data_IF_699899401116
#
_entry.id   IF_699899401116
#
_cell.length_a   1.000
_cell.length_b   1.000
_cell.length_c   1.000
_cell.angle_alpha   90.00
_cell.angle_beta   90.00
_cell.angle_gamma   90.00
#
_symmetry.space_group_name_H-M   'P 1'
#
loop_
_entity.id
_entity.type
_entity.pdbx_description
1 polymer ?
#
# COMPACT_ATOMS: atom_id res chain seq x y z
N UNK A 1 -52.02 -66.45 58.05
CA UNK A 1 -51.03 -66.41 57.92
C UNK A 1 -51.25 -67.79 57.67
N UNK A 2 -50.49 -68.13 56.38
CA UNK A 2 -49.59 -67.49 55.57
C UNK A 2 -49.61 -68.47 54.32
N UNK A 3 -49.68 -67.74 52.81
CA UNK A 3 -48.45 -67.16 51.74
C UNK A 3 -47.91 -68.34 51.37
N UNK A 4 -47.90 -69.14 50.56
CA UNK A 4 -47.68 -68.81 49.19
C UNK A 4 -47.21 -70.39 48.27
N UNK A 5 -47.70 -69.95 47.36
CA UNK A 5 -47.56 -71.00 46.11
C UNK A 5 -46.30 -71.04 45.08
N UNK A 6 -45.09 -71.71 45.61
CA UNK A 6 -43.57 -71.42 44.89
C UNK A 6 -43.95 -72.29 43.69
N UNK A 7 -44.84 -71.44 42.59
CA UNK A 7 -44.21 -72.40 41.33
C UNK A 7 -42.73 -71.89 41.03
N UNK A 8 -42.53 -73.62 40.64
CA UNK A 8 -40.79 -73.51 40.49
C UNK A 8 -40.51 -73.20 39.07
N UNK A 9 -39.41 -72.18 39.01
CA UNK A 9 -38.74 -71.85 38.01
C UNK A 9 -38.56 -72.72 36.31
N UNK A 10 -39.30 -72.83 35.62
CA UNK A 10 -38.46 -73.20 34.09
C UNK A 10 -37.23 -73.37 33.77
N UNK A 11 -36.53 -74.12 33.90
CA UNK A 11 -35.22 -73.99 33.01
C UNK A 11 -34.99 -73.09 31.93
N UNK A 12 -34.16 -71.78 31.75
CA UNK A 12 -33.80 -71.03 30.90
C UNK A 12 -32.90 -72.06 29.76
N UNK A 13 -33.25 -72.33 28.70
CA UNK A 13 -32.76 -72.62 27.24
C UNK A 13 -30.98 -72.12 27.99
N UNK A 14 -30.07 -73.19 28.08
CA UNK A 14 -28.82 -73.29 27.64
C UNK A 14 -28.16 -72.23 26.57
N UNK A 15 -27.23 -71.13 26.66
CA UNK A 15 -26.75 -70.72 25.12
C UNK A 15 -26.59 -71.52 24.58
N UNK A 16 -26.54 -71.63 23.26
CA UNK A 16 -26.29 -72.43 21.90
C UNK A 16 -24.87 -71.22 21.72
N UNK A 17 -23.72 -72.24 21.74
CA UNK A 17 -22.31 -71.88 21.42
C UNK A 17 -21.52 -72.73 19.56
N UNK A 18 -21.45 -71.52 18.74
CA UNK A 18 -20.64 -72.58 17.75
C UNK A 18 -19.32 -72.66 18.04
N UNK A 19 -19.12 -73.41 17.26
CA UNK A 19 -17.59 -74.47 17.52
C UNK A 19 -16.08 -73.51 18.04
N UNK A 20 -16.83 -72.24 17.78
CA UNK A 20 -15.60 -70.65 18.71
C UNK A 20 -16.10 -70.23 19.77
N UNK A 21 -16.70 -71.23 20.34
CA UNK A 21 -16.80 -70.56 21.81
C UNK A 21 -17.41 -69.58 22.07
N UNK A 22 -18.28 -68.55 21.10
CA UNK A 22 -18.82 -67.51 21.05
C UNK A 22 -20.46 -67.53 21.19
N UNK A 23 -21.26 -66.97 21.77
CA UNK A 23 -22.63 -66.99 21.82
C UNK A 23 -23.36 -66.68 20.84
N UNK A 24 -24.27 -66.89 20.31
CA UNK A 24 -24.95 -65.94 18.81
C UNK A 24 -25.60 -64.59 19.44
N UNK A 25 -25.70 -64.25 21.02
CA UNK A 25 -25.85 -63.01 21.04
C UNK A 25 -24.50 -61.93 20.88
N UNK A 26 -23.31 -62.55 21.49
CA UNK A 26 -22.10 -62.44 20.73
C UNK A 26 -21.70 -61.69 20.23
N UNK A 27 -22.01 -63.22 18.47
CA UNK A 27 -21.57 -62.49 17.23
C UNK A 27 -22.33 -61.60 16.90
N UNK A 28 -24.11 -61.28 17.57
CA UNK A 28 -24.48 -60.17 16.97
C UNK A 28 -24.07 -58.77 17.35
N UNK A 29 -23.72 -58.86 18.41
CA UNK A 29 -22.85 -57.46 19.09
C UNK A 29 -21.81 -56.86 18.58
N UNK A 30 -20.91 -58.39 17.95
CA UNK A 30 -19.94 -57.64 17.40
C UNK A 30 -20.19 -57.37 15.96
N UNK A 31 -20.90 -58.21 14.87
CA UNK A 31 -21.61 -57.43 13.48
C UNK A 31 -21.83 -56.53 14.02
N UNK A 32 -22.64 -55.60 14.97
CA UNK A 32 -23.63 -54.58 15.52
C UNK A 32 -21.99 -53.58 15.40
N UNK A 33 -21.38 -53.74 16.30
CA UNK A 33 -20.10 -53.07 16.35
C UNK A 33 -19.69 -52.75 15.13
N UNK A 34 -18.91 -53.65 14.43
CA UNK A 34 -18.26 -53.46 13.28
C UNK A 34 -19.23 -52.49 11.98
N UNK A 35 -20.19 -52.80 11.71
CA UNK A 35 -20.85 -52.01 11.60
C UNK A 35 -21.45 -50.50 11.55
N UNK A 36 -21.29 -50.19 13.12
CA UNK A 36 -20.81 -49.11 14.04
C UNK A 36 -19.60 -48.35 13.07
N UNK A 37 -18.83 -49.09 13.03
CA UNK A 37 -17.04 -48.73 13.09
C UNK A 37 -17.53 -48.73 11.35
N UNK A 38 -17.92 -48.94 10.95
CA UNK A 38 -17.67 -49.02 9.21
C UNK A 38 -18.49 -47.81 9.06
N UNK A 39 -20.03 -47.59 9.61
CA UNK A 39 -20.64 -46.27 9.23
C UNK A 39 -19.56 -44.89 9.88
N UNK A 40 -18.92 -44.81 10.87
CA UNK A 40 -17.85 -44.14 11.72
C UNK A 40 -17.12 -43.83 10.60
N UNK A 41 -16.06 -44.78 10.31
CA UNK A 41 -15.42 -44.73 9.14
C UNK A 41 -15.62 -43.63 7.16
N UNK A 42 -16.81 -44.05 7.27
CA UNK A 42 -17.46 -43.71 6.14
C UNK A 42 -17.93 -42.08 6.42
N UNK A 43 -18.48 -42.18 7.65
CA UNK A 43 -18.47 -40.12 7.93
C UNK A 43 -17.10 -39.90 8.11
N UNK A 44 -16.33 -40.23 8.05
CA UNK A 44 -14.96 -39.71 8.15
C UNK A 44 -14.64 -39.69 7.67
N UNK A 45 -14.81 -40.51 6.36
CA UNK A 45 -13.73 -40.31 5.07
C UNK A 45 -14.54 -39.21 3.83
N UNK A 46 -15.86 -39.47 4.44
CA UNK A 46 -16.95 -38.20 3.77
C UNK A 46 -16.68 -36.53 4.33
N UNK A 47 -16.36 -36.65 5.15
CA UNK A 47 -15.95 -35.20 5.85
C UNK A 47 -14.72 -34.70 5.27
N UNK A 48 -13.32 -36.00 5.16
CA UNK A 48 -11.90 -35.37 4.49
C UNK A 48 -12.44 -35.32 3.36
N UNK A 49 -13.34 -35.72 2.54
CA UNK A 49 -13.52 -35.28 1.19
C UNK A 49 -14.00 -34.25 0.81
N UNK A 50 -14.82 -33.95 1.49
CA UNK A 50 -15.63 -32.63 1.87
C UNK A 50 -14.51 -31.58 2.24
N UNK A 51 -13.81 -31.71 3.07
CA UNK A 51 -12.63 -30.79 3.56
C UNK A 51 -11.56 -30.56 2.15
N UNK A 52 -10.93 -31.73 1.62
CA UNK A 52 -10.42 -31.82 0.76
C UNK A 52 -10.82 -30.58 -0.47
N UNK A 53 -12.55 -31.17 -0.81
CA UNK A 53 -13.10 -30.01 -1.43
C UNK A 53 -13.17 -28.77 -1.37
N UNK A 54 -13.12 -28.35 -0.06
CA UNK A 54 -13.02 -27.20 0.13
C UNK A 54 -11.98 -26.19 -0.03
N UNK A 55 -10.74 -26.88 0.30
CA UNK A 55 -9.33 -26.32 -0.10
C UNK A 55 -9.03 -26.51 -1.31
N UNK A 56 -9.42 -27.26 -2.43
CA UNK A 56 -9.36 -27.17 -3.90
C UNK A 56 -10.00 -25.87 -4.18
N UNK A 57 -10.92 -25.71 -4.02
CA UNK A 57 -12.10 -24.35 -4.24
C UNK A 57 -11.25 -23.13 -4.09
N UNK A 58 -11.17 -23.18 -2.58
CA UNK A 58 -10.00 -22.09 -2.22
C UNK A 58 -8.60 -21.70 -2.94
N UNK A 59 -8.07 -22.63 -3.51
CA UNK A 59 -7.04 -22.71 -3.84
C UNK A 59 -7.32 -22.68 -5.11
N UNK A 60 -8.20 -22.53 -6.28
CA UNK A 60 -8.03 -22.61 -7.29
C UNK A 60 -9.00 -20.90 -7.61
N UNK A 61 -9.80 -20.39 -6.48
CA UNK A 61 -9.81 -18.91 -6.42
C UNK A 61 -9.00 -18.47 -6.23
N UNK A 62 -7.90 -18.46 -5.71
CA UNK A 62 -6.64 -18.12 -5.33
C UNK A 62 -5.73 -17.93 -6.44
N UNK A 63 -5.67 -18.92 -7.15
CA UNK A 63 -5.11 -19.58 -8.59
C UNK A 63 -5.92 -18.41 -9.29
N UNK A 64 -7.21 -18.19 -9.81
CA UNK A 64 -7.53 -17.08 -10.35
C UNK A 64 -7.58 -15.76 -10.09
N UNK A 65 -7.03 -15.50 -9.02
CA UNK A 65 -7.08 -13.93 -8.70
C UNK A 65 -5.74 -13.82 -8.58
N UNK A 66 -4.74 -14.80 -8.61
CA UNK A 66 -3.09 -14.45 -8.61
C UNK A 66 -3.08 -14.32 -10.24
N UNK A 67 -4.05 -15.34 -11.54
CA UNK A 67 -4.07 -14.80 -12.32
C UNK A 67 -4.46 -13.69 -12.77
N UNK A 68 -5.42 -13.14 -12.69
CA UNK A 68 -5.58 -11.65 -12.63
C UNK A 68 -4.83 -11.09 -12.49
N UNK A 69 -4.48 -10.52 -11.52
CA UNK A 69 -3.30 -9.61 -10.86
C UNK A 69 -2.10 -9.82 -11.70
N UNK A 70 -2.08 -11.10 -12.27
CA UNK A 70 -0.99 -11.12 -12.72
C UNK A 70 -1.21 -10.38 -14.54
N UNK A 71 -2.50 -10.38 -15.28
CA UNK A 71 -2.68 -10.05 -16.23
C UNK A 71 -2.30 -8.84 -16.53
N UNK A 72 -3.35 -8.39 -15.44
CA UNK A 72 -3.20 -6.58 -15.09
C UNK A 72 -1.92 -6.27 -14.83
N UNK A 73 -1.27 -6.51 -14.50
CA UNK A 73 0.40 -6.58 -14.23
C UNK A 73 1.04 -6.24 -15.78
N UNK A 74 1.03 -7.37 -16.77
CA UNK A 74 1.45 -7.43 -18.01
C UNK A 74 1.06 -6.52 -18.95
N UNK A 75 -0.67 -6.17 -18.81
CA UNK A 75 -1.48 -4.73 -20.00
C UNK A 75 -0.60 -4.07 -19.40
N UNK A 76 -0.56 -3.23 -17.52
CA UNK A 76 0.23 -2.27 -17.61
C UNK A 76 1.85 -2.17 -18.02
N UNK A 77 2.09 -3.15 -17.79
CA UNK A 77 3.62 -3.21 -18.37
C UNK A 77 3.85 -2.93 -20.30
N UNK A 78 2.88 -3.34 -20.41
CA UNK A 78 2.33 -3.34 -22.58
C UNK A 78 2.27 -2.03 -22.71
N UNK A 79 1.04 -1.44 -21.65
CA UNK A 79 1.01 0.31 -21.89
C UNK A 79 1.74 1.27 -21.73
N UNK A 80 2.59 1.13 -20.30
CA UNK A 80 3.98 1.64 -20.01
C UNK A 80 4.90 1.10 -21.57
N UNK A 81 5.34 0.42 -21.75
CA UNK A 81 5.83 -0.23 -23.00
C UNK A 81 5.77 0.70 -24.23
N UNK A 82 4.66 0.68 -24.47
CA UNK A 82 4.36 1.62 -25.69
C UNK A 82 3.65 2.60 -25.57
N UNK A 83 3.80 3.31 -24.29
CA UNK A 83 3.93 4.62 -23.78
C UNK A 83 5.31 5.16 -23.95
N UNK A 84 6.57 4.48 -23.50
CA UNK A 84 7.95 5.02 -23.80
C UNK A 84 8.50 4.52 -24.66
N UNK A 85 8.08 3.59 -25.84
CA UNK A 85 8.55 3.91 -27.24
C UNK A 85 8.01 4.96 -28.31
N UNK A 86 6.74 5.29 -27.65
CA UNK A 86 6.52 6.50 -28.52
C UNK A 86 6.90 7.83 -27.97
N UNK A 87 7.26 7.80 -26.51
CA UNK A 87 8.79 8.57 -26.03
C UNK A 87 9.79 8.95 -27.17
N UNK A 88 10.22 7.75 -26.92
CA UNK A 88 11.67 7.34 -27.64
C UNK A 88 11.61 7.68 -29.04
N UNK A 89 10.08 7.54 -30.01
CA UNK A 89 10.19 7.79 -30.95
C UNK A 89 9.77 9.47 -31.36
N UNK A 90 8.94 10.04 -30.43
CA UNK A 90 9.25 11.91 -30.21
C UNK A 90 10.91 12.86 -29.77
N UNK A 91 11.76 12.15 -28.66
CA UNK A 91 13.06 12.26 -28.85
C UNK A 91 13.73 12.16 -29.60
N UNK A 92 13.61 10.62 -30.89
CA UNK A 92 14.71 10.78 -31.83
C UNK A 92 13.92 11.68 -32.70
N UNK A 93 12.95 12.54 -33.03
CA UNK A 93 12.23 12.93 -33.72
C UNK A 93 13.16 14.63 -33.78
N UNK A 94 12.90 14.83 -32.19
CA UNK A 94 13.09 16.42 -32.02
C UNK A 94 14.84 16.22 -32.14
N UNK A 95 15.59 15.44 -31.22
CA UNK A 95 16.99 15.34 -31.98
C UNK A 95 16.79 15.59 -33.10
N UNK A 96 17.03 14.96 -34.32
CA UNK A 96 17.22 15.15 -35.27
C UNK A 96 16.58 16.38 -36.14
N UNK A 97 15.40 16.71 -35.81
CA UNK A 97 15.51 18.29 -35.73
C UNK A 97 16.31 19.04 -35.09
N UNK A 98 16.73 19.20 -34.32
CA UNK A 98 17.72 19.99 -33.46
C UNK A 98 19.25 19.92 -33.74
N UNK A 99 19.51 18.83 -34.98
CA UNK A 99 20.95 18.16 -35.61
C UNK A 99 20.43 19.22 -36.86
N UNK A 100 19.25 18.71 -37.69
CA UNK A 100 19.38 19.42 -38.86
C UNK A 100 19.75 21.37 -38.80
N UNK A 101 18.45 21.30 -37.93
CA UNK A 101 18.71 22.99 -37.37
C UNK A 101 20.51 23.49 -37.05
N UNK A 102 21.08 22.32 -36.87
CA UNK A 102 22.49 23.18 -36.00
C UNK A 102 22.74 22.89 -37.69
N UNK A 103 22.88 21.63 -38.34
CA UNK A 103 23.48 21.79 -39.75
C UNK A 103 23.37 22.83 -40.28
N UNK A 104 21.88 23.39 -40.70
CA UNK A 104 21.67 24.68 -42.02
C UNK A 104 22.30 25.88 -40.75
N UNK A 105 22.00 26.03 -39.45
CA UNK A 105 22.88 27.05 -38.66
C UNK A 105 24.60 27.27 -39.08
N UNK A 106 25.19 26.11 -38.80
CA UNK A 106 26.60 26.01 -39.69
C UNK A 106 26.98 26.28 -41.21
N UNK A 107 26.14 25.40 -41.87
CA UNK A 107 26.50 25.91 -43.46
C UNK A 107 25.76 27.08 -43.97
N UNK A 108 24.93 28.15 -43.05
CA UNK A 108 24.94 29.53 -43.41
C UNK A 108 26.01 30.50 -42.56
N UNK A 109 26.83 29.87 -41.60
CA UNK A 109 27.68 30.87 -40.87
C UNK A 109 28.56 30.50 -41.77
N UNK A 110 28.94 29.35 -42.23
CA UNK A 110 29.75 29.12 -43.07
C UNK A 110 29.80 30.04 -44.52
N UNK A 111 28.87 30.21 -45.05
CA UNK A 111 28.66 30.60 -46.37
C UNK A 111 28.40 32.36 -46.22
N UNK A 112 28.26 32.44 -44.78
CA UNK A 112 28.06 33.74 -44.09
C UNK A 112 29.73 34.57 -43.82
N UNK A 113 30.70 33.34 -43.40
CA UNK A 113 32.40 33.82 -43.39
C UNK A 113 32.85 33.68 -44.90
N UNK A 114 32.39 33.12 -45.71
CA UNK A 114 32.46 33.27 -47.19
C UNK A 114 33.01 34.20 -47.60
N UNK A 115 31.64 34.75 -47.64
CA UNK A 115 31.03 36.18 -47.81
C UNK A 115 31.96 37.37 -47.58
N UNK A 116 31.94 37.19 -46.04
CA UNK A 116 33.07 38.47 -45.14
C UNK A 116 34.21 37.70 -45.67
N UNK A 117 34.88 36.96 -45.76
CA UNK A 117 36.45 36.68 -46.56
C UNK A 117 36.38 37.49 -48.24
N UNK A 118 35.39 36.95 -48.55
CA UNK A 118 35.16 37.69 -50.17
C UNK A 118 35.18 39.00 -50.06
N UNK A 119 34.42 39.83 -49.08
CA UNK A 119 34.22 41.49 -49.12
C UNK A 119 35.50 42.12 -48.33
N UNK A 120 36.41 41.49 -47.73
CA UNK A 120 37.81 41.50 -46.47
C UNK A 120 38.71 41.14 -47.70
N UNK A 121 38.81 40.57 -48.65
CA UNK A 121 39.65 40.81 -49.87
C UNK A 121 39.29 41.82 -50.80
N UNK A 122 37.79 41.68 -51.12
CA UNK A 122 38.10 42.65 -52.23
C UNK A 122 38.62 44.67 -51.11
N UNK A 123 37.67 44.63 -50.21
CA UNK A 123 38.26 45.62 -49.21
C UNK A 123 39.70 45.79 -49.00
N UNK A 124 40.63 44.60 -48.95
CA UNK A 124 41.79 44.64 -49.03
C UNK A 124 42.61 45.00 -50.36
N UNK A 125 41.97 44.70 -51.27
CA UNK A 125 41.96 44.90 -52.79
C UNK A 125 41.93 46.53 -52.75
N UNK A 126 40.71 46.64 -52.29
CA UNK A 126 40.70 48.33 -52.47
C UNK A 126 41.56 49.30 -51.48
N UNK A 127 41.94 48.53 -50.41
CA UNK A 127 43.01 49.38 -49.30
C UNK A 127 44.29 49.21 -49.71
N UNK A 128 44.52 48.27 -50.76
CA UNK A 128 46.04 48.42 -51.64
C UNK A 128 45.71 49.92 -52.35
N UNK A 129 44.35 50.29 -52.50
CA UNK A 129 44.31 51.43 -53.33
C UNK A 129 44.30 52.59 -52.12
N UNK A 130 45.90 53.31 -52.02
CA UNK A 130 46.17 54.22 -51.53
C UNK A 130 45.59 55.04 -50.08
N UNK A 131 45.83 54.86 -48.95
CA UNK A 131 45.21 56.02 -48.53
C UNK A 131 46.87 55.87 -46.99
N UNK A 132 46.38 57.12 -45.95
CA UNK A 132 47.47 56.90 -45.06
C UNK A 132 47.43 56.54 -43.58
N UNK A 133 47.88 56.05 -42.85
CA UNK A 133 48.32 55.40 -41.79
C UNK A 133 47.78 56.59 -40.15
N UNK A 134 46.80 56.25 -39.66
CA UNK A 134 46.68 57.18 -38.21
C UNK A 134 46.99 56.10 -36.88
N UNK A 135 47.08 55.93 -35.90
CA UNK A 135 47.61 54.97 -34.58
C UNK A 135 46.51 55.46 -33.92
N UNK A 136 46.20 54.31 -33.13
CA UNK A 136 44.78 54.67 -32.22
C UNK A 136 45.53 53.29 -31.03
N UNK A 137 45.95 54.03 -30.00
CA UNK A 137 46.22 52.94 -28.73
C UNK A 137 45.17 52.35 -28.22
N UNK A 138 45.05 51.59 -27.50
CA UNK A 138 43.97 50.45 -26.95
C UNK A 138 44.52 50.37 -25.51
N UNK A 139 43.86 50.53 -24.88
CA UNK A 139 43.83 50.65 -22.89
C UNK A 139 43.14 49.13 -22.77
N UNK A 140 43.67 48.23 -22.03
CA UNK A 140 43.21 47.04 -21.54
C UNK A 140 42.53 47.81 -20.11
N UNK A 141 42.03 46.72 -19.34
CA UNK A 141 41.28 46.96 -18.00
C UNK A 141 40.35 46.10 -17.92
N UNK A 142 39.98 44.94 -17.00
CA UNK A 142 38.52 44.21 -16.49
C UNK A 142 38.94 42.75 -16.13
N UNK A 143 39.08 42.63 -14.21
CA UNK A 143 39.27 41.31 -13.64
C UNK A 143 38.32 40.51 -14.11
N UNK A 144 38.22 39.52 -13.79
CA UNK A 144 37.58 38.05 -13.31
C UNK A 144 37.63 37.72 -11.64
N UNK A 145 37.11 38.05 -11.31
CA UNK A 145 36.99 37.54 -9.68
C UNK A 145 35.94 36.60 -9.63
N UNK A 146 36.47 35.37 -9.30
CA UNK A 146 35.82 33.93 -9.26
C UNK A 146 34.98 34.26 -7.48
N UNK A 147 34.37 33.64 -7.59
CA UNK A 147 33.44 33.21 -6.16
C UNK A 147 31.54 33.72 -5.82
N UNK A 148 31.01 32.74 -5.03
CA UNK A 148 31.30 31.42 -4.64
C UNK A 148 29.83 30.53 -5.30
N UNK A 149 30.11 29.28 -4.57
CA UNK A 149 29.03 28.03 -5.25
C UNK A 149 28.23 28.00 -3.98
N UNK A 150 27.46 29.27 -3.53
CA UNK A 150 26.33 28.98 -3.24
C UNK A 150 25.20 29.53 -3.71
N UNK A 151 25.53 29.35 -5.00
CA UNK A 151 24.29 29.99 -6.60
C UNK A 151 24.03 28.11 -6.81
N UNK A 152 25.07 27.56 -6.62
CA UNK A 152 24.67 26.01 -7.00
C UNK A 152 23.89 25.02 -6.47
N UNK A 153 22.94 25.36 -5.45
CA UNK A 153 21.95 24.81 -4.59
C UNK A 153 20.52 25.41 -4.85
N UNK A 154 20.78 26.41 -5.41
CA UNK A 154 19.39 26.80 -5.85
C UNK A 154 18.89 27.08 -7.06
N UNK A 155 19.91 26.35 -8.47
CA UNK A 155 19.83 26.07 -9.75
C UNK A 155 19.42 24.78 -10.24
N UNK A 156 19.17 23.89 -9.18
CA UNK A 156 18.81 22.52 -9.37
C UNK A 156 17.76 22.01 -9.14
N UNK A 157 17.14 22.78 -7.98
CA UNK A 157 15.44 22.66 -8.19
C UNK A 157 14.50 24.16 -7.80
N UNK A 158 13.81 24.12 -9.11
CA UNK A 158 13.07 25.25 -9.41
C UNK A 158 12.50 25.79 -8.23
N UNK A 159 12.61 26.99 -7.37
CA UNK A 159 12.43 27.47 -6.55
C UNK A 159 10.77 26.96 -5.86
N UNK A 160 10.78 27.13 -4.66
CA UNK A 160 9.28 26.62 -4.33
C UNK A 160 8.09 27.42 -4.91
N UNK A 161 8.58 29.06 -4.80
CA UNK A 161 7.54 29.59 -5.64
C UNK A 161 7.63 29.32 -7.18
N UNK A 162 8.18 29.13 -8.12
CA UNK A 162 8.37 28.90 -9.13
C UNK A 162 7.20 27.50 -9.54
N UNK A 163 7.41 26.37 -8.70
CA UNK A 163 6.58 25.21 -8.62
C UNK A 163 5.14 25.35 -8.34
N UNK A 164 5.45 26.42 -7.31
CA UNK A 164 3.54 27.19 -7.13
C UNK A 164 3.07 27.86 -8.18
N UNK A 165 3.75 28.34 -9.06
CA UNK A 165 3.12 29.14 -9.87
C UNK A 165 3.25 28.31 -11.25
N UNK A 166 3.99 27.47 -11.81
CA UNK A 166 4.02 26.33 -12.51
C UNK A 166 2.08 25.70 -12.47
N UNK A 167 2.11 25.36 -10.97
CA UNK A 167 0.57 24.57 -11.19
C UNK A 167 -0.07 25.36 -10.85
N UNK A 168 -0.12 26.62 -10.31
CA UNK A 168 -1.22 27.71 -10.53
C UNK A 168 -1.69 27.83 -12.26
N UNK A 169 -0.52 27.79 -12.94
CA UNK A 169 -0.90 28.12 -14.36
C UNK A 169 -1.18 26.90 -14.80
N UNK A 170 -0.62 25.23 -15.11
CA UNK A 170 -1.15 24.14 -15.11
C UNK A 170 -2.70 23.79 -14.75
N UNK A 171 -2.91 24.44 -13.47
CA UNK A 171 -4.17 24.23 -13.24
C UNK A 171 -5.90 25.26 -13.77
N UNK A 172 -5.06 26.86 -13.95
CA UNK A 172 -5.70 27.41 -14.92
C UNK A 172 -5.74 26.98 -16.09
N UNK A 173 -4.89 26.49 -17.23
CA UNK A 173 -5.26 25.82 -18.41
C UNK A 173 -6.02 24.71 -18.23
N UNK A 174 -5.95 24.05 -16.96
CA UNK A 174 -7.01 23.08 -17.06
C UNK A 174 -8.59 23.25 -16.86
N UNK A 175 -8.67 23.76 -16.12
CA UNK A 175 -9.92 23.85 -15.24
C UNK A 175 -10.06 25.79 -15.94
N UNK A 176 -10.62 25.95 -16.71
CA UNK A 176 -11.18 27.04 -17.58
C UNK A 176 -11.75 27.42 -17.11
N UNK A 177 -12.61 29.22 -16.37
CA UNK A 177 -13.53 29.32 -16.01
C UNK A 177 -14.44 29.36 -16.68
N UNK A 178 -15.88 28.77 -16.45
CA UNK A 178 -17.53 28.43 -17.30
C UNK A 178 -17.98 29.69 -17.14
N UNK A 179 -18.41 30.17 -18.12
CA UNK A 179 -19.43 31.66 -18.65
C UNK A 179 -20.82 30.44 -18.28
N UNK A 180 -21.73 30.97 -17.51
CA UNK A 180 -22.80 30.29 -17.24
C UNK A 180 -24.45 31.05 -17.83
N UNK A 181 -23.60 32.34 -18.06
CA UNK A 181 -24.62 33.46 -18.27
C UNK A 181 -25.50 33.39 -19.86
N UNK A 182 -24.37 32.77 -21.06
CA UNK A 182 -25.42 32.48 -22.29
C UNK A 182 -25.71 31.28 -22.24
N UNK A 183 -26.04 30.13 -21.36
CA UNK A 183 -25.94 29.07 -21.88
C UNK A 183 -28.14 28.60 -21.67
N UNK A 184 -28.09 27.80 -22.90
CA UNK A 184 -29.54 27.64 -22.43
C UNK A 184 -29.85 26.28 -21.28
N UNK A 185 -31.13 25.62 -20.85
CA UNK A 185 -30.73 24.65 -19.78
C UNK A 185 -30.98 23.18 -20.48
N UNK A 186 -31.13 22.82 -22.03
CA UNK A 186 -30.11 22.07 -22.14
C UNK A 186 -28.70 21.69 -22.08
N UNK A 187 -27.83 22.81 -22.37
CA UNK A 187 -26.36 22.93 -22.48
C UNK A 187 -26.18 23.36 -20.93
N UNK A 188 -26.97 23.78 -20.01
CA UNK A 188 -26.46 23.81 -18.88
C UNK A 188 -26.60 22.04 -18.10
N UNK A 189 -27.58 21.38 -18.57
CA UNK A 189 -27.18 20.15 -18.18
C UNK A 189 -26.54 19.35 -18.78
N UNK A 190 -26.26 19.17 -20.23
CA UNK A 190 -25.04 18.67 -20.64
C UNK A 190 -23.30 19.27 -20.14
N UNK A 191 -23.08 20.57 -19.32
CA UNK A 191 -22.11 20.89 -19.17
C UNK A 191 -21.97 19.94 -17.91
N UNK A 192 -23.00 20.32 -16.98
CA UNK A 192 -23.26 19.67 -15.59
C UNK A 192 -22.45 17.47 -15.49
N UNK A 193 -23.69 17.49 -16.68
CA UNK A 193 -22.63 15.84 -16.70
C UNK A 193 -21.22 15.68 -17.05
N UNK A 194 -20.79 16.50 -18.12
CA UNK A 194 -19.33 16.58 -18.45
C UNK A 194 -18.47 16.91 -17.21
N UNK A 195 -18.76 17.47 -16.63
CA UNK A 195 -17.91 18.15 -14.90
C UNK A 195 -18.02 16.64 -14.26
N UNK A 196 -19.23 16.16 -14.31
CA UNK A 196 -19.33 15.26 -13.03
C UNK A 196 -18.36 14.04 -13.54
N UNK A 197 -18.56 13.97 -14.84
CA UNK A 197 -18.12 12.70 -15.56
C UNK A 197 -16.28 13.06 -15.49
N UNK A 198 -15.84 14.31 -15.48
CA UNK A 198 -14.67 14.87 -15.08
C UNK A 198 -13.92 14.32 -14.11
N UNK A 199 -15.01 14.81 -13.02
CA UNK A 199 -14.75 14.78 -11.47
C UNK A 199 -14.24 13.64 -11.44
N UNK A 200 -15.47 12.69 -11.67
CA UNK A 200 -15.42 11.28 -11.09
C UNK A 200 -14.16 10.60 -11.40
N UNK A 201 -13.42 10.64 -13.07
CA UNK A 201 -12.15 10.25 -13.42
C UNK A 201 -11.01 10.69 -13.01
N UNK A 202 -10.89 11.84 -12.37
CA UNK A 202 -9.78 12.79 -11.58
C UNK A 202 -9.45 12.13 -10.15
N UNK A 203 -10.66 12.10 -9.73
CA UNK A 203 -11.17 11.21 -8.03
C UNK A 203 -10.02 9.89 -8.27
N UNK A 204 -10.57 8.87 -9.22
CA UNK A 204 -9.73 7.78 -9.42
C UNK A 204 -8.44 8.31 -9.58
N UNK A 205 -7.76 9.03 -10.98
CA UNK A 205 -6.51 9.33 -10.86
C UNK A 205 -6.15 10.08 -9.39
N UNK A 206 -6.76 10.68 -8.69
CA UNK A 206 -5.90 11.20 -7.34
C UNK A 206 -6.33 9.78 -6.60
N UNK A 207 -6.88 8.90 -6.55
CA UNK A 207 -6.81 7.89 -5.78
C UNK A 207 -5.61 7.20 -5.78
N UNK A 208 -5.73 6.67 -7.05
CA UNK A 208 -4.00 5.51 -7.28
C UNK A 208 -3.14 6.25 -7.13
N UNK A 209 -2.95 8.06 -7.65
CA UNK A 209 -1.27 8.91 -7.14
C UNK A 209 -1.14 8.75 -5.73
N UNK A 210 -2.39 8.62 -4.70
CA UNK A 210 -2.39 8.63 -3.10
C UNK A 210 -1.74 7.24 -2.71
N UNK A 211 -2.06 6.29 -3.48
CA UNK A 211 -1.90 4.59 -3.07
C UNK A 211 -0.02 4.69 -2.96
N UNK A 212 0.09 5.26 -4.53
CA UNK A 212 1.43 5.56 -5.16
C UNK A 212 2.26 6.16 -4.22
N UNK A 213 2.17 7.00 -4.15
CA UNK A 213 2.53 8.41 -2.76
C UNK A 213 2.84 7.45 -1.74
N UNK A 214 1.83 6.83 -0.61
CA UNK A 214 1.75 6.12 0.54
C UNK A 214 2.95 5.23 0.24
N UNK A 215 2.59 4.11 -0.65
CA UNK A 215 3.67 3.37 -0.91
C UNK A 215 5.76 3.75 -1.38
N UNK A 216 5.68 4.49 -2.24
CA UNK A 216 6.97 5.67 -2.02
C UNK A 216 7.21 5.93 -0.96
N UNK A 217 6.58 6.89 0.42
CA UNK A 217 6.72 7.17 0.85
C UNK A 217 7.33 5.74 2.08
N UNK A 218 6.54 4.84 1.94
CA UNK A 218 6.81 3.44 3.21
C UNK A 218 8.25 3.35 2.75
N UNK A 219 8.81 3.15 1.31
CA UNK A 219 9.66 2.30 0.51
C UNK A 219 11.01 3.41 0.99
N UNK A 220 10.85 4.87 0.90
CA UNK A 220 12.10 5.58 1.29
C UNK A 220 12.41 6.25 2.83
N UNK A 221 10.93 5.70 3.43
CA UNK A 221 11.41 4.82 4.99
C UNK A 221 11.82 4.32 5.24
N UNK A 222 11.62 2.77 5.23
CA UNK A 222 12.61 1.86 5.09
C UNK A 222 13.99 2.17 4.43
N UNK A 223 14.29 2.68 3.47
CA UNK A 223 15.73 2.85 2.51
C UNK A 223 16.43 4.13 3.93
N UNK A 224 16.09 4.71 4.27
CA UNK A 224 15.97 5.53 5.28
C UNK A 224 16.50 5.18 6.74
N UNK A 225 15.62 4.06 7.30
CA UNK A 225 16.26 3.35 8.49
C UNK A 225 17.12 1.97 8.16
N UNK A 226 17.26 1.44 6.91
CA UNK A 226 18.39 0.57 6.37
C UNK A 226 19.77 1.17 6.23
N UNK A 227 19.61 2.90 5.78
CA UNK A 227 20.66 3.63 5.66
C UNK A 227 21.33 3.75 7.11
N UNK A 228 20.59 4.18 8.04
CA UNK A 228 20.70 4.10 9.74
C UNK A 228 21.23 2.94 9.65
N UNK A 229 20.56 1.93 9.42
CA UNK A 229 21.50 0.77 10.23
C UNK A 229 22.87 0.63 9.90
N UNK A 230 23.50 0.74 8.54
CA UNK A 230 24.35 0.50 7.50
C UNK A 230 25.33 1.42 8.39
N UNK A 231 24.88 2.81 8.75
CA UNK A 231 25.99 3.54 8.71
C UNK A 231 26.40 3.78 10.30
N UNK A 232 25.15 2.38 11.22
CA UNK A 232 25.65 1.92 12.40
C UNK A 232 26.19 1.19 12.83
N UNK A 233 26.64 0.19 11.76
CA UNK A 233 27.57 -1.04 11.47
C UNK A 233 28.98 0.12 11.81
N UNK A 234 28.98 1.06 11.12
CA UNK A 234 30.71 1.49 10.51
C UNK A 234 31.48 2.43 11.61
N UNK A 235 29.93 3.11 12.65
CA UNK A 235 31.32 3.56 13.69
C UNK A 235 30.45 3.77 14.83
N UNK A 236 31.26 2.72 16.33
CA UNK A 236 30.41 3.16 17.57
C UNK A 236 30.23 4.68 17.85
N UNK A 237 30.01 5.30 18.07
CA UNK A 237 29.40 6.39 18.08
C UNK A 237 27.97 5.93 19.30
N UNK A 238 27.95 6.33 20.37
CA UNK A 238 26.59 6.57 21.07
C UNK A 238 25.74 7.64 20.33
N UNK A 239 24.85 7.01 19.60
CA UNK A 239 23.84 8.18 19.27
C UNK A 239 22.86 8.12 19.95
N UNK A 240 22.51 9.10 20.81
CA UNK A 240 20.98 9.08 21.60
C UNK A 240 19.74 8.63 21.23
N UNK A 241 19.47 8.03 21.90
CA UNK A 241 17.97 7.09 21.38
C UNK A 241 16.79 8.17 21.65
N UNK A 242 17.06 9.44 20.95
CA UNK A 242 15.85 10.07 21.00
C UNK A 242 15.44 10.12 19.84
N UNK A 243 13.76 9.56 20.10
CA UNK A 243 12.74 9.95 18.74
C UNK A 243 12.78 11.03 17.78
N UNK A 244 13.24 10.60 16.66
CA UNK A 244 13.34 11.46 15.20
C UNK A 244 11.78 12.68 14.98
N UNK A 245 12.14 14.11 15.59
CA UNK A 245 11.47 14.68 15.70
C UNK A 245 10.41 14.69 14.09
N UNK A 246 10.94 14.35 13.11
CA UNK A 246 10.70 14.02 11.75
C UNK A 246 9.37 13.20 11.64
N UNK A 247 9.54 11.50 12.31
CA UNK A 247 9.16 10.88 11.80
C UNK A 247 7.84 10.58 12.95
N UNK A 248 7.65 11.58 13.90
CA UNK A 248 6.59 11.85 14.76
C UNK A 248 5.33 12.92 13.91
N UNK A 249 6.09 13.19 13.21
CA UNK A 249 5.30 14.59 12.26
C UNK A 249 4.44 13.53 10.86
N UNK A 250 5.01 12.71 10.25
CA UNK A 250 4.65 12.37 8.98
C UNK A 250 3.69 10.87 9.34
N UNK A 251 3.66 10.43 10.41
CA UNK A 251 2.97 8.78 10.15
C UNK A 251 1.62 9.11 10.68
N UNK A 252 1.18 9.82 11.40
CA UNK A 252 -0.10 9.41 12.47
C UNK A 252 -0.44 7.88 12.74
N UNK A 253 0.20 7.13 12.58
CA UNK A 253 0.68 6.00 13.04
C UNK A 253 1.25 5.85 14.58
N UNK A 254 1.36 5.25 15.65
CA UNK A 254 1.59 5.07 16.79
C UNK A 254 2.92 5.01 16.74
N UNK A 255 3.75 5.36 17.62
CA UNK A 255 5.19 5.22 17.60
C UNK A 255 5.56 3.29 17.84
N UNK A 256 6.24 2.39 17.16
CA UNK A 256 6.31 1.57 17.36
C UNK A 256 6.91 1.08 18.96
N UNK A 257 6.08 0.53 19.92
CA UNK A 257 6.20 -0.05 20.91
C UNK A 257 7.40 -1.22 21.13
N UNK A 258 8.79 -0.81 21.60
CA UNK A 258 9.76 -1.17 21.52
C UNK A 258 9.51 -2.81 22.65
N UNK A 259 9.04 -4.16 21.98
CA UNK A 259 8.97 -5.15 22.73
C UNK A 259 10.21 -5.59 23.42
N UNK A 260 11.35 -5.33 23.24
CA UNK A 260 12.27 -5.44 24.20
C UNK A 260 12.87 -4.33 24.81
N UNK A 261 13.07 -4.41 25.99
CA UNK A 261 13.88 -3.59 26.92
C UNK A 261 14.93 -3.54 26.77
N UNK A 262 15.74 -1.97 26.49
CA UNK A 262 17.22 -1.96 25.64
C UNK A 262 18.16 -2.52 27.22
N UNK A 263 17.94 -3.36 27.81
CA UNK A 263 18.37 -3.81 28.62
C UNK A 263 18.21 -4.71 28.72
N UNK A 264 17.73 -6.01 28.20
CA UNK A 264 17.61 -7.47 27.90
C UNK A 264 18.88 -7.98 27.27
N UNK A 265 19.77 -7.30 26.42
CA UNK A 265 20.77 -7.70 25.70
C UNK A 265 22.34 -7.03 26.51
N UNK A 266 21.96 -6.38 27.74
CA UNK A 266 22.94 -6.05 28.50
C UNK A 266 22.99 -7.00 29.58
N UNK A 267 24.26 -7.75 29.74
CA UNK A 267 24.14 -8.76 30.69
C UNK A 267 24.31 -7.53 32.06
N UNK A 268 23.32 -8.04 32.98
CA UNK A 268 22.77 -7.14 34.42
C UNK A 268 24.45 -7.55 35.56
N UNK A 269 25.27 -5.99 35.56
CA UNK A 269 26.61 -6.03 36.11
C UNK A 269 26.20 -6.63 37.82
N UNK A 270 24.79 -6.71 38.05
CA UNK A 270 24.91 -6.55 39.50
C UNK A 270 25.15 -8.00 40.25
N UNK A 271 25.48 -8.27 41.67
CA UNK A 271 25.96 -9.50 42.09
C UNK A 271 24.31 -10.16 42.13
N UNK A 272 24.22 -11.40 42.41
CA UNK A 272 23.25 -12.82 42.43
C UNK A 272 22.47 -11.89 43.50
N UNK A 273 22.92 -11.57 44.66
CA UNK A 273 22.01 -11.23 45.88
C UNK A 273 21.60 -10.20 45.61
N UNK A 274 22.21 -8.78 44.99
CA UNK A 274 21.35 -7.53 44.65
C UNK A 274 20.43 -7.76 43.75
N UNK A 275 20.17 -8.81 42.89
CA UNK A 275 19.30 -9.06 41.31
C UNK A 275 18.02 -9.63 42.36
N UNK A 276 18.26 -10.47 43.39
CA UNK A 276 17.57 -11.04 44.22
C UNK A 276 16.30 -10.30 44.64
N UNK A 277 17.29 -8.91 45.41
CA UNK A 277 15.67 -8.38 45.95
C UNK A 277 14.78 -7.10 45.30
N UNK A 278 15.49 -7.09 44.14
CA UNK A 278 14.87 -6.22 42.46
C UNK A 278 13.23 -7.15 42.72
N UNK A 279 12.89 -8.22 42.60
CA UNK A 279 11.88 -9.00 42.45
C UNK A 279 11.35 -8.86 43.79
N UNK A 280 11.63 -8.82 45.01
CA UNK A 280 11.15 -9.29 46.24
C UNK A 280 9.88 -8.65 47.14
N UNK A 281 9.82 -7.16 46.10
CA UNK A 281 8.94 -6.29 46.81
C UNK A 281 7.53 -6.88 46.03
N UNK A 282 6.35 -6.41 46.72
CA UNK A 282 4.98 -6.27 46.12
C UNK A 282 5.10 -5.98 44.79
N UNK A 283 4.53 -6.31 43.60
CA UNK A 283 4.36 -6.09 42.08
C UNK A 283 3.71 -5.19 42.33
N UNK A 284 3.63 -3.92 42.40
CA UNK A 284 2.63 -2.75 42.24
C UNK A 284 2.42 -2.73 40.18
N UNK A 285 0.93 -4.06 40.42
CA UNK A 285 0.19 -3.97 39.36
C UNK A 285 -0.88 -3.02 39.66
N UNK A 286 -0.70 -1.94 38.44
CA UNK A 286 -1.63 -0.95 38.57
C UNK A 286 -3.15 -1.60 38.39
N UNK A 287 -3.82 -1.62 39.35
CA UNK A 287 -5.17 -1.67 39.07
C UNK A 287 -6.34 -1.20 37.96
N UNK A 288 -5.88 -1.19 36.12
CA UNK A 288 -6.70 -0.80 35.80
C UNK A 288 -8.48 -1.06 36.09
N UNK A 289 -8.98 0.03 36.19
CA UNK A 289 -10.26 -0.08 36.86
C UNK A 289 -11.17 0.10 35.17
N UNK A 290 -11.46 -0.98 34.42
CA UNK A 290 -12.18 -1.09 33.16
C UNK A 290 -13.59 -0.06 33.61
N UNK A 291 -12.97 1.39 32.48
CA UNK A 291 -13.90 1.75 32.04
C UNK A 291 -15.48 1.41 31.46
N UNK A 292 -16.56 1.21 32.29
CA UNK A 292 -17.44 0.52 31.71
C UNK A 292 -18.01 1.21 30.83
N UNK A 293 -18.80 0.58 29.93
CA UNK A 293 -18.88 0.86 28.39
C UNK A 293 -20.41 1.68 28.39
N UNK A 294 -20.23 3.64 28.08
CA UNK A 294 -21.36 4.03 27.59
C UNK A 294 -22.36 3.49 27.00
N UNK A 295 -22.41 2.88 25.82
CA UNK A 295 -23.67 2.96 24.85
C UNK A 295 -23.15 1.14 24.50
N UNK A 296 -24.01 0.95 24.43
CA UNK A 296 -24.68 -0.62 24.11
C UNK A 296 -25.42 -0.71 22.20
N UNK A 297 -24.67 -1.48 21.43
CA UNK A 297 -24.59 -1.51 20.32
C UNK A 297 -25.84 -2.63 19.98
N UNK A 298 -27.40 -2.49 19.59
CA UNK A 298 -28.25 -3.91 19.91
C UNK A 298 -28.61 -3.84 17.99
N UNK A 299 -27.95 -5.17 17.27
CA UNK A 299 -28.82 -5.03 15.98
C UNK A 299 -30.80 -5.59 15.75
N UNK A 300 -30.97 -5.07 15.05
CA UNK A 300 -32.53 -4.70 15.48
C UNK A 300 -32.80 -5.21 13.91
N UNK A 301 -33.91 -5.57 13.19
CA UNK A 301 -34.45 -6.05 11.72
C UNK A 301 -34.40 -4.37 10.83
N UNK A 302 -34.41 -4.08 11.61
CA UNK A 302 -33.92 -2.54 10.53
C UNK A 302 -32.11 -2.25 10.63
N UNK A 303 -31.79 -2.54 11.60
CA UNK A 303 -30.26 -2.98 11.52
C UNK A 303 -29.73 -2.05 12.70
N UNK A 304 -28.51 -1.49 12.97
CA UNK A 304 -27.89 -1.55 14.22
C UNK A 304 -27.89 -0.52 15.07
N UNK A 305 -29.07 -0.13 16.30
CA UNK A 305 -29.32 0.68 17.11
C UNK A 305 -28.38 1.36 18.21
N UNK A 306 -27.97 2.19 18.35
CA UNK A 306 -27.07 2.11 19.82
C UNK A 306 -28.18 3.10 20.89
N UNK A 307 -28.00 1.83 21.90
CA UNK A 307 -28.60 2.04 23.04
C UNK A 307 -27.75 2.85 24.07
N UNK A 308 -27.96 3.73 24.79
CA UNK A 308 -27.50 4.29 26.06
C UNK A 308 -27.53 3.60 26.96
N UNK A 309 -26.85 3.44 27.83
CA UNK A 309 -26.06 3.18 29.24
C UNK A 309 -27.37 2.64 30.09
N UNK A 310 -28.64 1.70 29.80
CA UNK A 310 -29.89 1.63 30.80
C UNK A 310 -30.97 1.34 30.21
N UNK A 311 -30.80 1.47 28.73
CA UNK A 311 -32.00 1.42 28.19
C UNK A 311 -31.80 -0.36 27.82
N UNK A 312 -33.21 -0.58 28.20
CA UNK A 312 -33.55 -2.35 28.09
C UNK A 312 -33.36 -2.67 26.06
N UNK A 313 -32.96 -3.21 25.61
CA UNK A 313 -33.27 -3.49 24.29
C UNK A 313 -34.96 -3.93 24.01
N UNK A 314 -35.73 -3.61 23.18
CA UNK A 314 -36.79 -3.83 22.90
C UNK A 314 -37.01 -5.46 23.16
N UNK A 315 -38.25 -5.63 23.59
CA UNK A 315 -38.19 -7.05 23.73
C UNK A 315 -38.58 -7.67 22.46
N UNK A 316 -38.38 -8.15 21.81
CA UNK A 316 -38.68 -9.21 20.43
C UNK A 316 -40.06 -10.31 21.16
N UNK A 317 -41.60 -9.81 21.33
CA UNK A 317 -42.78 -10.36 21.54
C UNK A 317 -42.91 -11.10 20.43
N UNK A 318 -42.28 -12.32 20.82
CA UNK A 318 -42.72 -13.13 19.61
C UNK A 318 -44.19 -13.22 19.66
N UNK A 319 -45.00 -13.45 18.54
CA UNK A 319 -46.44 -13.25 18.48
C UNK A 319 -46.54 -15.03 18.85
N UNK A 320 -47.42 -15.52 19.51
CA UNK A 320 -48.24 -16.60 19.79
C UNK A 320 -49.22 -16.57 18.78
N UNK A 321 -49.23 -17.43 17.84
CA UNK A 321 -50.13 -17.54 16.45
C UNK A 321 -51.32 -18.75 17.72
N UNK A 322 -52.35 -18.34 18.00
CA UNK A 322 -53.40 -18.86 18.58
C UNK A 322 -53.81 -19.88 17.53
N UNK A 323 -53.50 -21.09 17.52
CA UNK A 323 -54.50 -21.92 16.29
C UNK A 323 -55.91 -21.97 17.23
N UNK A 324 -56.96 -21.55 16.61
CA UNK A 324 -58.38 -22.28 16.96
C UNK A 324 -58.77 -23.23 16.92
N UNK A 325 -59.01 -24.30 17.69
CA UNK A 325 -60.02 -25.69 17.92
C UNK A 325 -61.29 -24.93 17.86
#
# INVERSE_FOLDING_TARGET
MSDDEHSSPQPTPAPTFNDEGKSEAQIRMEQEAKRRRERAEEEWREYEEFRRGEREKAEEEIRQLRERREQRKAERAEEEKRLAELRQVEEQKRRAEEEERQRKKREEEQRKREERERKKQEWEERKNANRPNFVITKREGGELQAQPEEQKKEEVTKSKEQLEAEKRAIIEQRVPPINVSSMSMEQLKAKAKELHDLLFRIEGENYDLGQRFKRQSYDMQELAERARQMNKGGKARAIPNELDPRAAKFSGIPPMVAMYSQYERVKDPRSFVDRRTVFSGENYAEEFHRITPSHQVVMTEEGFQVLNAGENPPSHRAEETVTAE
#
